data_IF_745933897525
#
_entry.id   IF_745933897525
#
_cell.length_a   1.000
_cell.length_b   1.000
_cell.length_c   1.000
_cell.angle_alpha   90.00
_cell.angle_beta   90.00
_cell.angle_gamma   90.00
#
_symmetry.space_group_name_H-M   'P 1'
#
loop_
_entity.id
_entity.type
_entity.pdbx_description
1 polymer ?
#
# COMPACT_ATOMS: atom_id res chain seq x y z
N UNK A 1 8.82 5.86 11.52
CA UNK A 1 8.87 4.50 10.93
C UNK A 1 10.25 4.71 9.52
N UNK A 2 11.17 3.97 10.05
CA UNK A 2 12.17 4.36 8.29
C UNK A 2 11.58 3.28 7.64
N UNK A 3 12.25 3.57 6.51
CA UNK A 3 12.05 2.90 4.99
C UNK A 3 12.18 1.06 4.90
N UNK A 4 13.08 0.80 6.09
CA UNK A 4 13.51 -0.37 6.67
C UNK A 4 12.41 -1.25 7.40
N UNK A 5 12.21 -0.29 8.04
CA UNK A 5 11.10 -0.79 8.98
C UNK A 5 9.15 -1.23 8.83
N UNK A 6 9.14 0.11 7.35
CA UNK A 6 8.14 -0.15 6.46
C UNK A 6 7.88 -1.32 5.37
N UNK A 7 9.26 -1.48 5.34
CA UNK A 7 9.08 -2.21 4.45
C UNK A 7 8.86 -4.03 4.61
N UNK A 8 9.80 -4.03 5.93
CA UNK A 8 9.50 -5.08 7.13
C UNK A 8 8.19 -5.52 7.38
N UNK A 9 7.64 -4.27 8.12
CA UNK A 9 5.90 -4.40 8.30
C UNK A 9 4.96 -4.90 6.79
N UNK A 10 5.11 -4.32 5.76
CA UNK A 10 5.07 -4.72 4.33
C UNK A 10 5.25 -6.27 3.85
N UNK A 11 6.29 -6.68 4.21
CA UNK A 11 6.94 -7.72 3.32
C UNK A 11 6.19 -8.83 4.64
N UNK A 12 5.61 -8.83 6.04
CA UNK A 12 5.62 -9.18 6.98
C UNK A 12 4.18 -9.52 6.95
N UNK A 13 3.74 -8.47 6.35
CA UNK A 13 1.93 -8.87 6.25
C UNK A 13 1.64 -9.32 5.11
N UNK A 14 2.28 -9.36 3.68
CA UNK A 14 2.27 -9.93 2.68
C UNK A 14 2.54 -11.73 3.15
N UNK A 15 3.74 -11.75 3.86
CA UNK A 15 4.06 -12.87 3.71
C UNK A 15 2.77 -13.79 4.78
N UNK A 16 2.51 -13.39 5.70
CA UNK A 16 1.50 -13.82 6.88
C UNK A 16 -0.04 -14.21 5.94
N UNK A 17 -0.01 -13.85 4.84
CA UNK A 17 -0.95 -13.80 3.60
C UNK A 17 -0.77 -14.97 2.47
N UNK A 18 0.95 -15.75 2.91
CA UNK A 18 1.17 -16.99 1.69
C UNK A 18 2.01 -15.66 0.43
N UNK A 19 2.47 -14.89 0.48
CA UNK A 19 3.72 -14.59 -0.38
C UNK A 19 4.99 -14.91 -0.19
N UNK A 20 5.09 -15.69 -1.25
CA UNK A 20 6.78 -16.47 -1.49
C UNK A 20 7.81 -15.80 -1.16
N UNK A 21 8.02 -14.88 -0.47
CA UNK A 21 9.11 -13.76 -0.36
C UNK A 21 10.99 -14.23 -0.71
N UNK A 22 11.22 -14.96 -0.33
CA UNK A 22 12.36 -15.68 -0.81
C UNK A 22 12.57 -16.28 -1.95
N UNK A 23 11.07 -16.85 -2.67
CA UNK A 23 11.25 -17.47 -4.08
C UNK A 23 11.23 -15.91 -5.02
N UNK A 24 10.44 -15.57 -4.26
CA UNK A 24 9.98 -13.67 -5.27
C UNK A 24 11.17 -13.18 -5.18
N UNK A 25 12.04 -12.74 -4.54
CA UNK A 25 13.21 -12.33 -3.88
C UNK A 25 14.85 -13.10 -5.53
N UNK A 26 15.07 -14.19 -4.77
CA UNK A 26 15.62 -14.73 -6.05
C UNK A 26 14.92 -14.65 -7.22
N UNK A 27 14.02 -14.91 -8.02
CA UNK A 27 13.61 -15.26 -9.16
C UNK A 27 13.03 -13.81 -10.06
N UNK A 28 13.12 -12.86 -9.21
CA UNK A 28 12.45 -11.79 -9.31
C UNK A 28 13.48 -10.34 -9.30
N UNK A 29 14.47 -10.62 -8.47
CA UNK A 29 15.35 -9.73 -8.76
C UNK A 29 17.01 -10.45 -8.83
N UNK A 30 17.29 -11.68 -9.17
CA UNK A 30 18.26 -12.22 -9.68
C UNK A 30 19.53 -12.47 -9.09
N UNK A 31 19.48 -11.86 -7.28
CA UNK A 31 20.14 -11.83 -6.31
C UNK A 31 20.39 -13.48 -5.19
N UNK A 32 21.22 -13.03 -4.78
CA UNK A 32 21.71 -14.52 -3.80
C UNK A 32 21.11 -13.92 -2.81
N UNK A 33 20.01 -15.03 -2.07
CA UNK A 33 19.33 -15.20 -0.96
C UNK A 33 20.67 -15.55 0.20
N UNK A 34 20.29 -13.97 1.12
CA UNK A 34 21.62 -14.67 2.65
C UNK A 34 20.19 -14.56 3.39
N UNK A 35 19.51 -13.50 3.79
CA UNK A 35 18.37 -13.04 5.11
C UNK A 35 17.75 -12.70 4.62
N UNK A 36 16.67 -12.75 5.11
CA UNK A 36 15.01 -12.20 5.07
C UNK A 36 15.39 -10.34 5.89
N UNK A 37 16.35 -10.20 6.13
CA UNK A 37 17.05 -8.87 6.42
C UNK A 37 17.88 -8.04 5.67
N UNK A 38 18.33 -9.12 5.20
CA UNK A 38 19.42 -8.21 3.94
C UNK A 38 18.57 -8.20 2.53
N UNK A 39 18.11 -8.84 2.06
CA UNK A 39 16.22 -8.82 1.04
C UNK A 39 16.09 -7.28 1.70
N UNK A 40 15.69 -7.27 3.02
CA UNK A 40 14.72 -6.43 2.55
C UNK A 40 15.72 -4.81 2.63
N UNK A 41 16.90 -5.00 3.37
CA UNK A 41 17.89 -3.76 3.25
C UNK A 41 18.14 -3.75 1.54
N UNK A 42 18.81 -4.48 1.05
CA UNK A 42 18.94 -4.46 -0.34
C UNK A 42 17.56 -3.99 -1.76
N UNK A 43 16.29 -4.33 -0.94
CA UNK A 43 14.96 -3.55 -1.29
C UNK A 43 15.00 -1.80 -1.16
N UNK A 44 15.76 -1.33 0.41
CA UNK A 44 15.84 -0.25 0.40
C UNK A 44 16.66 0.54 -0.11
N UNK A 45 17.73 -0.33 -1.19
CA UNK A 45 18.89 0.36 -2.01
C UNK A 45 17.93 1.04 -3.31
N UNK A 46 18.90 1.81 -3.72
CA UNK A 46 18.53 2.37 -5.19
C UNK A 46 16.82 2.16 -5.61
N UNK A 47 16.33 2.29 -4.93
CA UNK A 47 14.75 2.61 -4.73
C UNK A 47 14.42 0.82 -5.24
N UNK A 48 14.54 -0.01 -5.23
CA UNK A 48 14.58 -1.88 -5.71
C UNK A 48 13.17 -2.07 -5.16
N UNK A 49 12.64 -1.54 -4.11
CA UNK A 49 11.31 -1.64 -2.97
C UNK A 49 9.98 -1.45 -4.17
N UNK A 50 10.20 -0.79 -5.36
CA UNK A 50 9.40 -0.49 -5.92
C UNK A 50 9.47 -1.81 -7.43
N UNK A 51 10.34 -2.58 -7.56
CA UNK A 51 9.92 -3.88 -7.91
C UNK A 51 8.86 -4.69 -7.17
N UNK A 52 8.97 -4.71 -6.11
CA UNK A 52 8.35 -5.19 -4.99
C UNK A 52 7.07 -4.47 -4.51
N UNK A 53 6.68 -3.39 -4.73
CA UNK A 53 5.31 -2.77 -4.86
C UNK A 53 4.64 -3.39 -5.73
N UNK A 54 5.16 -3.15 -7.01
CA UNK A 54 4.25 -3.25 -8.05
C UNK A 54 4.18 -4.36 -8.73
N UNK A 55 4.57 -5.82 -7.75
CA UNK A 55 5.03 -6.98 -8.12
C UNK A 55 3.35 -7.28 -8.45
N UNK A 56 2.21 -8.17 -8.88
CA UNK A 56 1.23 -8.57 -8.67
C UNK A 56 0.95 -9.73 -7.70
N UNK A 57 2.20 -10.81 -7.37
CA UNK A 57 2.23 -11.47 -5.97
C UNK A 57 2.29 -11.10 -5.06
N UNK A 58 3.06 -9.79 -5.11
CA UNK A 58 3.29 -9.05 -3.36
C UNK A 58 1.81 -8.54 -3.48
N UNK A 59 1.47 -7.80 -4.41
CA UNK A 59 0.00 -6.85 -4.14
C UNK A 59 -1.44 -8.03 -3.60
N UNK A 60 -1.39 -9.11 -4.81
CA UNK A 60 -2.09 -10.25 -4.53
C UNK A 60 -2.30 -10.72 -2.68
N UNK A 61 -1.02 -11.12 -2.61
CA UNK A 61 -0.76 -11.60 -1.03
C UNK A 61 -1.53 -10.54 -0.31
N UNK A 62 -0.66 -9.08 -0.26
CA UNK A 62 -0.86 -8.17 0.98
C UNK A 62 -1.75 -7.33 0.95
N UNK A 63 -3.21 -7.54 -0.33
CA UNK A 63 -4.60 -7.11 0.10
C UNK A 63 -5.25 -8.54 -0.13
N UNK A 64 -5.19 -9.91 0.28
CA UNK A 64 -5.49 -10.91 -0.36
C UNK A 64 -6.90 -11.01 -0.08
N UNK A 65 -7.23 -11.44 -1.33
CA UNK A 65 -8.87 -11.65 -1.83
C UNK A 65 -9.91 -12.01 -1.11
N UNK A 66 -11.01 -11.40 -0.85
CA UNK A 66 -12.23 -12.11 -0.07
C UNK A 66 -12.04 -11.70 1.07
N UNK A 67 -10.92 -11.16 1.91
CA UNK A 67 -11.17 -10.17 2.89
C UNK A 67 -11.64 -8.76 3.40
N UNK A 68 -12.26 -8.37 4.13
CA UNK A 68 -12.68 -7.20 4.15
C UNK A 68 -11.47 -6.39 4.66
N UNK A 69 -10.86 -5.74 2.79
CA UNK A 69 -9.64 -4.50 3.63
C UNK A 69 -10.45 -3.60 3.85
N UNK A 70 -9.84 -2.55 5.10
CA UNK A 70 -10.16 -1.79 5.73
C UNK A 70 -9.28 -0.71 5.35
N UNK A 71 -9.04 0.96 5.02
CA UNK A 71 -8.46 1.64 4.31
C UNK A 71 -9.03 2.90 4.90
N UNK A 72 -7.97 4.33 4.95
CA UNK A 72 -8.67 5.33 5.30
C UNK A 72 -8.20 6.07 3.91
N UNK A 73 -9.54 6.78 3.34
CA UNK A 73 -9.44 7.64 2.22
C UNK A 73 -9.44 9.33 2.42
N UNK A 74 -8.38 9.76 2.41
CA UNK A 74 -8.21 11.40 2.68
C UNK A 74 -9.46 12.14 2.46
N UNK A 75 -8.98 13.43 2.81
CA UNK A 75 -9.88 14.27 2.34
C UNK A 75 -9.89 14.62 0.67
N UNK A 76 -10.95 14.86 0.38
CA UNK A 76 -10.74 15.53 -0.68
C UNK A 76 -11.57 16.81 -1.13
N UNK A 77 -11.04 17.73 -2.34
CA UNK A 77 -11.94 19.07 -2.95
C UNK A 77 -12.31 18.82 -4.02
N UNK A 78 -13.12 18.87 -4.23
CA UNK A 78 -13.49 19.14 -5.62
C UNK A 78 -14.60 19.89 -5.86
N UNK A 79 -14.72 20.41 -7.19
CA UNK A 79 -15.33 21.59 -7.41
C UNK A 79 -16.72 21.24 -8.27
N UNK A 80 -18.41 21.59 -7.40
CA UNK A 80 -19.09 20.72 -8.05
C UNK A 80 -20.28 22.22 -8.18
N UNK A 81 -20.77 21.86 -9.33
CA UNK A 81 -22.08 22.50 -9.57
C UNK A 81 -23.26 22.67 -8.80
N UNK A 82 -23.33 23.48 -7.64
CA UNK A 82 -24.54 23.62 -6.71
C UNK A 82 -25.98 23.51 -7.50
N UNK A 83 -27.16 23.88 -6.73
CA UNK A 83 -28.31 23.75 -7.72
C UNK A 83 -28.75 25.22 -8.02
N UNK A 84 -27.73 26.16 -7.03
CA UNK A 84 -28.37 27.64 -7.96
C UNK A 84 -27.68 28.25 -9.31
N UNK A 85 -26.80 27.13 -9.45
CA UNK A 85 -25.69 27.10 -10.97
C UNK A 85 -24.48 27.39 -10.71
N UNK A 86 -24.12 27.65 -9.12
CA UNK A 86 -22.84 28.19 -9.20
C UNK A 86 -21.68 27.00 -8.89
N UNK A 87 -21.00 27.11 -8.90
CA UNK A 87 -19.55 26.31 -9.12
C UNK A 87 -18.74 26.75 -7.70
N UNK A 88 -19.00 25.39 -6.51
CA UNK A 88 -18.70 25.81 -5.21
C UNK A 88 -17.31 24.35 -4.93
N UNK A 89 -16.51 24.57 -4.13
CA UNK A 89 -15.80 23.62 -3.72
C UNK A 89 -16.21 22.79 -2.86
N UNK A 90 -16.69 21.14 -2.53
CA UNK A 90 -17.05 20.59 -2.01
C UNK A 90 -16.36 19.59 -1.37
N UNK A 91 -15.76 19.97 -0.09
CA UNK A 91 -14.50 19.40 0.95
C UNK A 91 -14.94 17.75 1.29
N UNK A 92 -14.70 16.84 0.99
CA UNK A 92 -14.95 15.55 1.92
C UNK A 92 -14.42 15.45 2.70
N UNK A 93 -14.72 14.90 4.09
CA UNK A 93 -13.61 14.17 4.99
C UNK A 93 -13.21 13.16 4.96
N UNK A 94 -11.86 12.66 5.54
CA UNK A 94 -11.82 11.80 5.64
C UNK A 94 -12.62 10.49 6.24
N UNK A 95 -12.66 9.45 5.85
CA UNK A 95 -13.58 8.49 6.22
C UNK A 95 -12.42 7.00 6.09
N UNK A 96 -13.51 6.28 6.70
CA UNK A 96 -12.66 4.72 6.60
C UNK A 96 -13.29 3.57 5.90
N UNK A 97 -12.90 3.49 4.65
CA UNK A 97 -13.77 2.41 3.60
C UNK A 97 -13.71 0.69 4.42
N UNK A 98 -14.54 0.24 3.71
CA UNK A 98 -14.11 -1.37 4.15
C UNK A 98 -14.34 -1.54 2.67
N UNK A 99 -13.78 -2.57 1.50
CA UNK A 99 -13.95 -3.63 0.94
C UNK A 99 -13.84 -4.93 0.92
N UNK A 100 -14.91 -5.79 0.15
CA UNK A 100 -13.94 -7.19 -0.31
C UNK A 100 -13.95 -7.32 -1.55
N UNK A 101 -13.82 -6.44 -2.37
CA UNK A 101 -13.86 -6.53 -3.71
C UNK A 101 -12.84 -7.81 -4.10
N UNK A 102 -12.55 -8.86 -5.00
CA UNK A 102 -11.84 -9.96 -5.47
C UNK A 102 -10.63 -9.25 -5.57
N UNK A 103 -10.70 -7.87 -6.70
CA UNK A 103 -10.25 -7.64 -7.67
C UNK A 103 -9.37 -5.87 -6.89
N UNK A 104 -9.47 -6.07 -5.64
CA UNK A 104 -8.93 -4.58 -5.31
C UNK A 104 -7.71 -4.47 -5.18
N UNK A 105 -6.99 -5.45 -5.03
CA UNK A 105 -5.60 -5.78 -5.17
C UNK A 105 -5.13 -4.84 -6.88
N UNK A 106 -5.90 -4.69 -7.78
CA UNK A 106 -5.70 -4.03 -9.00
C UNK A 106 -5.81 -2.54 -8.79
N UNK A 107 -7.23 -2.74 -7.91
CA UNK A 107 -7.20 -1.17 -7.52
C UNK A 107 -6.11 -0.43 -7.31
N UNK A 108 -5.61 -1.23 -5.77
CA UNK A 108 -4.35 -0.23 -5.12
C UNK A 108 -3.55 -0.27 -6.26
N UNK A 109 -2.31 -1.29 -7.10
CA UNK A 109 -2.14 -1.40 -8.05
C UNK A 109 -1.85 -0.05 -8.85
N UNK A 110 -3.15 0.09 -9.39
CA UNK A 110 -3.46 1.77 -10.19
C UNK A 110 -3.38 2.66 -9.56
N UNK A 111 -4.09 2.56 -8.12
CA UNK A 111 -3.96 4.10 -7.33
C UNK A 111 -2.31 4.33 -7.21
N UNK A 112 -1.66 3.53 -6.90
CA UNK A 112 0.33 3.42 -6.62
C UNK A 112 0.70 3.51 -7.95
N UNK A 113 0.41 3.43 -8.88
CA UNK A 113 0.90 4.14 -10.07
C UNK A 113 0.75 5.63 -10.35
N UNK A 114 -0.21 5.86 -10.17
CA UNK A 114 -0.43 7.27 -9.69
C UNK A 114 -0.16 7.90 -8.74
N UNK A 115 0.64 6.85 -7.70
CA UNK A 115 1.17 8.17 -6.09
C UNK A 115 2.58 8.95 -6.82
N UNK A 116 2.71 9.86 -5.99
CA UNK A 116 3.88 10.11 -6.29
C UNK A 116 5.12 9.35 -5.16
N UNK A 117 4.57 9.17 -4.15
CA UNK A 117 5.37 8.16 -3.20
C UNK A 117 4.63 7.22 -2.81
N UNK A 118 4.73 5.90 -3.95
CA UNK A 118 4.18 4.65 -3.70
C UNK A 118 4.24 4.25 -2.07
N UNK A 119 5.43 4.11 -1.66
CA UNK A 119 5.55 3.61 -0.32
C UNK A 119 4.92 4.42 1.01
N UNK A 120 4.48 5.45 0.35
CA UNK A 120 3.94 6.47 1.10
C UNK A 120 2.39 6.11 1.30
N UNK A 121 1.97 5.97 0.16
CA UNK A 121 0.51 4.90 -0.21
C UNK A 121 0.56 4.25 0.56
N UNK A 122 0.97 3.17 0.84
CA UNK A 122 1.15 1.67 1.35
C UNK A 122 0.92 1.67 3.33
N UNK A 123 1.76 2.44 3.29
CA UNK A 123 1.93 3.06 4.81
C UNK A 123 0.07 2.80 5.41
N UNK A 124 -1.10 3.44 4.39
CA UNK A 124 -2.21 3.55 4.44
C UNK A 124 -3.32 2.44 5.20
N UNK A 125 -2.27 0.75 4.65
CA UNK A 125 -3.26 -0.35 5.05
C UNK A 125 -2.33 -0.75 6.07
N UNK A 126 -1.18 -0.20 6.90
CA UNK A 126 -0.76 -0.70 7.69
C UNK A 126 -1.41 -0.05 8.96
N UNK A 127 -2.33 -0.74 9.57
CA UNK A 127 -2.81 -0.52 11.19
C UNK A 127 -1.60 -0.45 12.09
N UNK A 128 -1.27 1.22 12.18
CA UNK A 128 0.08 0.92 13.31
C UNK A 128 -0.71 1.83 14.28
N UNK A 129 -0.88 1.05 15.27
CA UNK A 129 -1.64 1.81 16.58
C UNK A 129 -1.02 3.25 16.91
N UNK A 130 -0.45 3.94 16.39
CA UNK A 130 0.47 5.16 16.84
C UNK A 130 -0.44 6.39 16.22
N UNK A 131 -1.79 6.55 15.62
CA UNK A 131 -2.49 7.65 15.56
C UNK A 131 -3.67 8.07 15.78
N UNK A 132 -3.41 7.53 17.27
CA UNK A 132 -4.98 7.81 18.56
C UNK A 132 -4.48 9.19 19.66
N UNK A 133 -3.93 9.75 19.53
CA UNK A 133 -3.88 10.95 20.47
C UNK A 133 -3.45 12.09 19.67
N UNK A 134 -4.65 12.89 19.27
CA UNK A 134 -4.75 14.39 19.04
C UNK A 134 -6.04 14.23 19.23
N UNK A 135 -6.08 14.80 20.39
CA UNK A 135 -7.77 15.59 21.12
C UNK A 135 -7.27 16.71 21.60
#
# INVERSE_FOLDING_TARGET
MTRYELLTLLVGKAHANGFPFRKWYVSRLGLPWTSGEDAIATLCEQRRYYALLFSHEFAYAFWKPGEPITFQVPSQSFQRRMADGSIGTVIRKPYTRRSARTDAWKYHLREMASAEEPLRYMRRYLNIEEEFDET
#
